data_IF_394185696325
#
_entry.id   IF_394185696325
#
_cell.length_a   1.000
_cell.length_b   1.000
_cell.length_c   1.000
_cell.angle_alpha   90.00
_cell.angle_beta   90.00
_cell.angle_gamma   90.00
#
_symmetry.space_group_name_H-M   'P 1'
#
loop_
_entity.id
_entity.type
_entity.pdbx_description
1 polymer ?
#
# COMPACT_ATOMS: atom_id res chain seq x y z
N UNK A 1 13.74 -0.57 14.59
CA UNK A 1 12.56 0.32 13.75
C UNK A 1 12.43 1.98 14.43
N UNK A 2 11.99 2.44 15.84
CA UNK A 2 11.81 3.35 15.99
C UNK A 2 12.88 4.64 15.96
N UNK A 3 14.18 3.83 16.10
CA UNK A 3 15.11 5.09 15.91
C UNK A 3 15.66 4.91 14.43
N UNK A 4 14.89 4.63 13.80
CA UNK A 4 15.54 4.63 11.71
C UNK A 4 14.08 5.94 11.76
N UNK A 5 12.90 5.50 12.28
CA UNK A 5 11.83 6.59 12.00
C UNK A 5 11.97 7.88 12.66
N UNK A 6 13.02 7.96 13.28
CA UNK A 6 13.36 9.24 14.14
C UNK A 6 14.78 9.90 13.56
N UNK A 7 14.96 9.42 12.41
CA UNK A 7 16.41 9.92 11.64
C UNK A 7 17.69 9.85 12.43
N UNK A 8 17.67 8.26 13.58
CA UNK A 8 18.84 8.14 14.85
C UNK A 8 19.53 6.82 13.91
N UNK A 9 20.45 6.87 13.68
CA UNK A 9 21.72 5.65 13.37
C UNK A 9 21.42 4.92 14.52
N UNK A 10 21.08 3.56 14.25
CA UNK A 10 21.70 2.71 15.11
C UNK A 10 23.29 2.32 16.07
N UNK A 11 24.17 2.98 15.35
CA UNK A 11 25.31 2.82 15.74
C UNK A 11 26.14 4.04 16.27
N UNK A 12 24.66 5.22 16.18
CA UNK A 12 25.32 6.15 17.50
C UNK A 12 25.65 5.50 18.63
N UNK A 13 27.46 6.76 19.25
CA UNK A 13 27.50 5.84 20.04
C UNK A 13 26.86 5.95 21.89
N UNK A 14 25.55 6.67 21.25
CA UNK A 14 24.48 6.53 22.71
C UNK A 14 24.39 5.19 22.95
N UNK A 15 24.00 4.13 22.03
CA UNK A 15 23.30 2.62 21.62
C UNK A 15 24.71 2.37 21.67
N UNK A 16 25.74 2.29 21.90
CA UNK A 16 26.81 1.30 22.02
C UNK A 16 27.54 1.13 23.29
N UNK A 17 27.14 -0.46 23.40
CA UNK A 17 27.81 -0.90 25.01
C UNK A 17 29.29 -1.75 24.04
N UNK A 18 30.06 -2.49 25.07
CA UNK A 18 30.77 -3.36 24.83
C UNK A 18 30.43 -5.15 24.41
N UNK A 19 29.28 -4.51 24.08
CA UNK A 19 28.89 -6.10 23.25
C UNK A 19 28.74 -5.50 21.74
N UNK A 20 29.16 -4.00 21.55
CA UNK A 20 28.70 -3.69 19.76
C UNK A 20 27.57 -2.45 19.93
N UNK A 21 27.30 -1.96 18.87
CA UNK A 21 26.03 -1.61 18.65
C UNK A 21 24.88 -2.13 18.29
N UNK A 22 24.02 -1.64 18.39
CA UNK A 22 22.31 -2.03 18.51
C UNK A 22 22.23 -3.58 17.11
N UNK A 23 22.51 -3.20 15.83
CA UNK A 23 23.46 -4.37 15.12
C UNK A 23 24.02 -5.56 15.53
N UNK A 24 24.90 -5.30 15.88
CA UNK A 24 25.80 -6.35 16.54
C UNK A 24 24.96 -7.09 17.65
N UNK A 25 24.69 -6.23 18.62
CA UNK A 25 24.17 -7.09 19.49
C UNK A 25 22.58 -7.45 19.12
N UNK A 26 21.72 -7.48 18.38
CA UNK A 26 20.94 -7.76 17.84
C UNK A 26 21.18 -8.98 17.22
N UNK A 27 22.49 -9.57 16.31
CA UNK A 27 22.59 -10.14 15.38
C UNK A 27 23.31 -11.83 16.61
N UNK A 28 23.53 -11.16 17.86
CA UNK A 28 23.94 -11.84 18.59
C UNK A 28 23.04 -13.35 18.89
N UNK A 29 21.90 -12.76 18.35
CA UNK A 29 20.31 -13.85 18.79
C UNK A 29 20.11 -14.83 17.66
N UNK A 30 20.91 -14.65 16.34
CA UNK A 30 20.85 -15.55 14.96
C UNK A 30 21.58 -16.30 15.01
N UNK A 31 21.19 -17.58 14.89
CA UNK A 31 21.31 -19.17 14.63
C UNK A 31 21.90 -19.03 13.35
N UNK A 32 22.50 -20.39 13.36
CA UNK A 32 23.59 -20.92 12.06
C UNK A 32 22.96 -21.78 10.97
N UNK A 33 21.69 -21.88 11.16
CA UNK A 33 20.69 -22.98 10.67
C UNK A 33 19.80 -21.21 9.71
N UNK A 34 19.49 -20.39 10.49
CA UNK A 34 19.10 -19.16 10.18
C UNK A 34 18.10 -18.84 11.26
N UNK A 35 17.26 -17.66 11.00
CA UNK A 35 16.47 -17.49 12.08
C UNK A 35 17.21 -16.96 13.60
N UNK A 36 16.09 -16.52 14.47
CA UNK A 36 16.64 -15.63 15.64
C UNK A 36 15.45 -16.47 17.07
N UNK A 37 16.39 -16.69 18.15
CA UNK A 37 16.12 -17.46 19.21
C UNK A 37 15.59 -15.56 20.47
N UNK A 38 14.65 -16.20 21.09
CA UNK A 38 13.80 -15.01 21.68
C UNK A 38 15.27 -14.75 22.67
N UNK A 39 15.77 -15.52 23.58
CA UNK A 39 17.00 -15.54 24.58
C UNK A 39 17.97 -16.28 23.87
N UNK A 40 19.41 -16.15 24.06
CA UNK A 40 20.62 -15.72 24.19
C UNK A 40 20.91 -17.72 24.16
N UNK A 41 20.88 -18.65 22.99
CA UNK A 41 21.58 -20.04 23.60
C UNK A 41 20.16 -20.50 23.46
N UNK A 42 18.72 -19.99 23.01
CA UNK A 42 17.37 -20.71 22.60
C UNK A 42 17.45 -21.16 21.22
N UNK A 43 16.49 -22.13 21.31
CA UNK A 43 15.95 -22.62 19.90
C UNK A 43 15.26 -21.40 18.90
N UNK A 44 15.22 -21.57 17.64
CA UNK A 44 14.73 -20.84 16.78
C UNK A 44 12.83 -19.96 17.11
N UNK A 45 12.77 -19.08 17.08
CA UNK A 45 11.10 -18.97 17.30
C UNK A 45 10.98 -17.62 16.33
N UNK A 46 9.70 -18.14 15.99
CA UNK A 46 9.35 -17.54 14.61
C UNK A 46 9.18 -16.05 14.72
N UNK A 47 8.34 -15.32 16.58
CA UNK A 47 8.21 -14.32 16.59
C UNK A 47 9.54 -12.96 16.39
N UNK A 48 10.14 -14.06 17.22
CA UNK A 48 11.64 -12.88 17.52
C UNK A 48 12.27 -13.54 16.08
N UNK A 49 12.29 -14.41 15.17
CA UNK A 49 13.14 -13.84 13.62
C UNK A 49 11.83 -13.09 12.82
N UNK A 50 10.54 -12.76 12.97
CA UNK A 50 10.04 -11.79 12.15
C UNK A 50 10.60 -10.43 12.80
N UNK A 51 10.38 -10.25 14.27
CA UNK A 51 10.75 -9.20 14.61
C UNK A 51 12.44 -8.62 14.42
N UNK A 52 13.37 -9.27 14.14
CA UNK A 52 14.61 -9.37 13.86
C UNK A 52 14.50 -8.61 12.18
N UNK A 53 14.06 -9.46 11.17
CA UNK A 53 14.35 -9.14 10.31
C UNK A 53 13.32 -7.94 9.99
N UNK A 54 12.10 -7.32 10.61
CA UNK A 54 11.86 -5.90 10.37
C UNK A 54 12.69 -4.81 11.08
N UNK A 55 13.39 -5.35 12.41
CA UNK A 55 14.92 -4.85 12.41
C UNK A 55 16.01 -4.19 11.53
N UNK A 56 16.24 -5.59 10.81
CA UNK A 56 17.67 -5.43 10.27
C UNK A 56 16.71 -4.49 8.92
N UNK A 57 15.68 -4.77 7.91
CA UNK A 57 15.31 -4.17 6.90
C UNK A 57 15.10 -2.61 7.04
N UNK A 58 14.42 -2.28 8.59
CA UNK A 58 14.18 -0.93 8.69
C UNK A 58 15.71 -0.28 8.72
N UNK A 59 17.02 -0.94 9.45
CA UNK A 59 18.23 -0.27 9.56
C UNK A 59 18.83 -0.55 8.29
N UNK A 60 18.52 -1.34 7.20
CA UNK A 60 19.02 -1.15 5.67
C UNK A 60 18.57 0.32 5.36
N UNK A 61 16.93 0.14 5.04
CA UNK A 61 16.19 1.45 4.13
C UNK A 61 16.56 2.97 5.04
N UNK A 62 17.36 3.02 6.50
CA UNK A 62 17.89 4.06 7.20
C UNK A 62 19.18 4.13 6.30
N UNK A 63 19.73 3.57 6.29
CA UNK A 63 21.74 3.38 5.47
C UNK A 63 21.40 3.56 4.30
N UNK A 64 19.95 3.76 3.20
CA UNK A 64 20.10 4.00 1.95
C UNK A 64 19.55 5.12 1.76
N UNK A 65 19.02 5.98 3.08
CA UNK A 65 18.05 7.01 2.76
C UNK A 65 16.90 6.77 2.27
N UNK A 66 16.20 5.79 2.22
CA UNK A 66 14.57 5.09 2.15
C UNK A 66 13.48 5.68 3.22
N UNK A 67 12.47 5.87 2.95
CA UNK A 67 11.54 5.56 3.78
C UNK A 67 11.73 4.58 4.77
N UNK A 68 11.54 4.87 5.85
CA UNK A 68 11.08 3.90 6.71
C UNK A 68 10.33 2.78 6.58
N UNK A 69 10.08 1.35 7.14
CA UNK A 69 8.97 0.51 6.66
C UNK A 69 7.73 1.25 7.62
N UNK A 70 7.68 1.84 8.72
CA UNK A 70 6.61 2.57 9.08
C UNK A 70 6.37 3.71 9.22
N UNK A 71 7.32 4.56 8.50
CA UNK A 71 6.77 5.96 7.42
C UNK A 71 5.86 5.47 6.54
N UNK A 72 4.83 5.98 7.29
CA UNK A 72 3.47 6.59 6.66
C UNK A 72 4.01 7.32 5.59
N UNK A 73 4.04 8.00 4.47
CA UNK A 73 4.74 9.30 4.10
C UNK A 73 4.55 10.70 4.15
N UNK A 74 5.45 10.66 5.13
CA UNK A 74 5.76 12.03 5.63
C UNK A 74 5.96 13.33 4.83
N UNK A 75 5.04 13.97 4.43
CA UNK A 75 4.86 15.10 3.42
C UNK A 75 4.22 14.83 2.42
N UNK A 76 2.59 15.25 2.50
CA UNK A 76 2.28 16.08 1.62
C UNK A 76 3.04 17.12 1.54
N UNK A 77 2.91 17.02 0.08
CA UNK A 77 3.38 18.52 -0.64
C UNK A 77 3.05 19.72 0.32
N UNK A 78 3.55 20.70 1.13
CA UNK A 78 2.97 21.75 1.82
C UNK A 78 2.70 22.81 1.23
N UNK A 79 2.32 22.23 -0.41
CA UNK A 79 1.65 23.04 -1.56
C UNK A 79 1.28 22.15 -2.23
N UNK A 80 -0.19 22.12 -2.27
CA UNK A 80 -0.69 20.77 -3.57
C UNK A 80 -0.14 20.60 -4.43
N UNK A 81 -0.22 20.12 -5.54
CA UNK A 81 0.53 20.14 -6.30
C UNK A 81 -0.82 18.95 -7.70
N UNK A 82 -0.01 18.09 -8.89
CA UNK A 82 -0.90 17.86 -9.30
C UNK A 82 -0.45 16.26 -9.81
N UNK A 83 -1.22 15.07 -9.59
CA UNK A 83 -1.19 13.57 -10.04
C UNK A 83 -1.72 13.21 -10.98
N UNK A 84 -1.55 11.69 -11.66
CA UNK A 84 -2.55 11.71 -13.08
C UNK A 84 -3.32 10.57 -12.13
N UNK A 85 -4.46 10.85 -12.31
CA UNK A 85 -5.17 9.24 -11.66
C UNK A 85 -6.14 8.71 -13.36
N UNK A 86 -6.57 7.78 -12.87
CA UNK A 86 -7.35 6.74 -13.74
C UNK A 86 -7.80 5.41 -12.80
N UNK A 87 -9.37 4.85 -13.90
CA UNK A 87 -9.64 4.01 -13.02
C UNK A 87 -9.79 3.12 -14.24
N UNK A 88 -9.92 1.94 -14.07
CA UNK A 88 -9.82 0.77 -14.65
C UNK A 88 -10.26 -0.66 -14.35
N UNK A 89 -11.34 -1.21 -15.39
CA UNK A 89 -12.11 -2.18 -15.13
C UNK A 89 -11.43 -3.10 -16.46
N UNK A 90 -10.78 -2.99 -17.29
CA UNK A 90 -10.30 -3.77 -18.10
C UNK A 90 -10.07 -4.79 -17.79
N UNK A 91 -9.40 -5.73 -16.35
CA UNK A 91 -9.59 -7.29 -16.20
C UNK A 91 -10.63 -8.06 -16.43
N UNK A 92 -12.13 -7.48 -16.36
CA UNK A 92 -13.31 -7.83 -16.18
C UNK A 92 -13.48 -8.61 -18.16
N UNK A 93 -12.26 -8.19 -18.72
CA UNK A 93 -13.08 -8.48 -20.18
C UNK A 93 -11.54 -9.46 -20.43
N UNK A 94 -10.89 -10.04 -19.66
CA UNK A 94 -9.75 -11.71 -19.49
C UNK A 94 -10.99 -12.69 -19.91
N UNK A 95 -9.81 -13.82 -20.50
CA UNK A 95 -10.27 -15.24 -20.71
C UNK A 95 -10.44 -15.58 -19.33
N UNK A 96 -11.87 -16.23 -19.22
CA UNK A 96 -12.27 -16.85 -17.83
C UNK A 96 -12.60 -16.46 -16.48
N UNK A 97 -13.03 -14.89 -16.59
CA UNK A 97 -13.64 -13.81 -16.25
C UNK A 97 -15.27 -13.90 -15.63
N UNK A 98 -16.04 -14.57 -14.97
CA UNK A 98 -16.92 -14.27 -15.00
C UNK A 98 -17.69 -13.23 -14.10
N UNK A 99 -17.97 -12.57 -14.78
CA UNK A 99 -19.02 -11.02 -14.25
C UNK A 99 -20.37 -11.21 -14.22
N UNK A 100 -21.38 -10.48 -14.09
CA UNK A 100 -22.70 -10.31 -14.33
C UNK A 100 -22.98 -10.00 -15.33
N UNK A 101 -23.62 -10.68 -16.36
CA UNK A 101 -23.40 -9.73 -17.52
C UNK A 101 -24.48 -8.53 -18.09
N UNK A 102 -25.34 -8.19 -17.16
CA UNK A 102 -26.42 -6.29 -16.74
C UNK A 102 -25.41 -5.70 -16.12
N UNK A 103 -24.04 -6.03 -15.39
CA UNK A 103 -22.95 -5.45 -15.11
C UNK A 103 -22.38 -4.61 -16.24
N UNK A 104 -21.48 -5.93 -16.95
CA UNK A 104 -20.64 -5.64 -18.37
C UNK A 104 -21.14 -4.78 -19.15
N UNK A 105 -22.39 -4.88 -19.40
CA UNK A 105 -23.08 -4.14 -20.25
C UNK A 105 -22.78 -2.22 -20.10
N UNK A 106 -22.85 -2.19 -18.79
CA UNK A 106 -22.92 -0.88 -18.49
C UNK A 106 -21.32 -0.31 -18.12
N UNK A 107 -20.23 -0.79 -18.20
CA UNK A 107 -18.98 -0.91 -18.76
C UNK A 107 -18.76 -0.26 -19.73
N UNK A 108 -17.46 0.58 -19.67
CA UNK A 108 -16.46 0.73 -21.04
C UNK A 108 -16.23 -0.44 -21.52
N UNK A 109 -16.12 -0.54 -23.27
CA UNK A 109 -15.90 -1.31 -23.70
C UNK A 109 -14.25 -1.37 -24.10
N UNK A 110 -13.67 -0.67 -23.46
CA UNK A 110 -12.15 -0.18 -23.51
C UNK A 110 -11.65 -0.34 -21.89
N UNK A 111 -12.49 -0.68 -21.06
CA UNK A 111 -12.53 -0.74 -19.77
C UNK A 111 -11.76 -0.03 -18.68
N UNK A 112 -11.77 1.53 -19.55
CA UNK A 112 -11.62 2.44 -19.01
C UNK A 112 -12.46 3.29 -18.13
N UNK A 113 -13.10 3.47 -17.00
CA UNK A 113 -14.19 4.21 -16.04
C UNK A 113 -13.51 5.50 -16.83
N UNK A 114 -12.35 5.48 -15.86
CA UNK A 114 -11.68 7.32 -16.04
C UNK A 114 -10.32 6.83 -16.77
N UNK A 115 -9.64 7.48 -17.99
CA UNK A 115 -8.65 7.23 -18.92
C UNK A 115 -7.70 8.00 -17.59
N UNK A 116 -6.38 8.00 -17.69
CA UNK A 116 -5.13 8.67 -17.05
C UNK A 116 -5.84 9.98 -17.19
N UNK A 117 -5.53 10.95 -16.28
CA UNK A 117 -5.71 12.57 -16.57
C UNK A 117 -5.14 12.95 -15.49
N UNK A 118 -4.65 14.26 -15.61
CA UNK A 118 -4.39 15.19 -14.91
C UNK A 118 -4.84 15.84 -13.99
N UNK A 119 -4.89 15.37 -12.07
CA UNK A 119 -6.01 16.11 -11.67
C UNK A 119 -4.98 16.99 -10.55
N UNK A 120 -6.00 18.25 -9.84
CA UNK A 120 -5.04 19.00 -9.02
C UNK A 120 -5.45 18.39 -7.79
N UNK A 121 -4.78 18.77 -6.90
CA UNK A 121 -4.97 18.15 -5.29
C UNK A 121 -4.62 19.22 -4.57
N UNK A 122 -4.87 19.61 -3.05
CA UNK A 122 -4.53 20.55 -2.25
C UNK A 122 -3.43 19.78 -1.07
N UNK A 123 -2.72 20.46 -0.66
CA UNK A 123 -1.92 19.93 0.38
C UNK A 123 -2.47 19.26 1.37
N UNK A 124 -2.40 18.05 1.82
CA UNK A 124 -2.37 16.96 2.39
C UNK A 124 -3.68 15.93 2.26
N UNK A 125 -4.33 16.49 1.10
CA UNK A 125 -5.06 15.15 0.09
C UNK A 125 -4.73 14.44 -0.04
N UNK A 126 -5.15 13.21 0.27
CA UNK A 126 -4.90 11.57 0.46
C UNK A 126 -5.55 10.88 -1.26
N UNK A 127 -5.31 9.75 -1.29
CA UNK A 127 -6.10 8.98 -2.19
C UNK A 127 -7.02 8.93 -2.09
N UNK A 128 -8.04 8.69 -1.45
CA UNK A 128 -9.73 9.05 -1.37
C UNK A 128 -9.76 10.21 -1.69
N UNK A 129 -9.46 11.15 -1.08
CA UNK A 129 -9.83 12.80 -1.21
C UNK A 129 -9.59 12.94 -2.67
N UNK A 130 -8.56 12.91 -3.50
CA UNK A 130 -8.99 12.79 -4.87
C UNK A 130 -9.46 11.91 -5.84
N UNK A 131 -9.63 10.89 -5.42
CA UNK A 131 -10.86 9.72 -6.17
C UNK A 131 -12.05 10.14 -6.06
N UNK A 132 -12.51 10.89 -4.72
CA UNK A 132 -13.66 11.29 -4.15
C UNK A 132 -14.20 12.58 -5.05
N UNK A 133 -13.41 13.75 -4.63
CA UNK A 133 -13.44 14.91 -6.26
C UNK A 133 -13.63 14.56 -7.38
N UNK A 134 -12.96 13.67 -8.32
CA UNK A 134 -12.52 13.17 -9.07
C UNK A 134 -13.81 12.98 -9.94
N UNK A 135 -14.10 11.50 -9.04
CA UNK A 135 -15.71 10.97 -9.52
C UNK A 135 -16.57 12.31 -9.15
N UNK A 136 -16.74 13.05 -8.25
CA UNK A 136 -17.87 13.88 -8.26
C UNK A 136 -18.31 14.75 -9.55
N UNK A 137 -16.73 15.18 -9.68
CA UNK A 137 -16.62 16.18 -11.06
C UNK A 137 -17.16 15.51 -12.31
N UNK A 138 -16.72 14.30 -12.67
CA UNK A 138 -16.87 13.44 -13.93
C UNK A 138 -18.17 12.69 -13.46
N UNK A 139 -18.97 13.20 -12.36
CA UNK A 139 -20.28 12.24 -12.65
C UNK A 139 -20.50 10.82 -12.34
N UNK A 140 -19.07 9.93 -11.94
CA UNK A 140 -19.11 8.44 -11.98
C UNK A 140 -19.87 8.35 -10.36
N UNK A 141 -20.54 7.54 -10.78
CA UNK A 141 -20.93 6.93 -8.81
C UNK A 141 -20.13 5.63 -8.41
N UNK A 142 -19.84 6.44 -7.13
CA UNK A 142 -19.31 5.69 -6.08
C UNK A 142 -19.96 5.31 -4.39
N UNK A 143 -19.51 4.07 -4.18
CA UNK A 143 -19.87 3.84 -2.91
C UNK A 143 -18.72 3.59 -1.89
N UNK A 144 -18.55 3.98 -1.01
CA UNK A 144 -17.53 3.80 0.35
C UNK A 144 -17.90 3.65 1.92
N UNK A 145 -17.67 2.89 2.85
CA UNK A 145 -17.67 2.73 4.00
C UNK A 145 -16.62 3.16 5.20
N UNK A 146 -16.53 4.37 6.00
CA UNK A 146 -15.72 4.77 6.83
C UNK A 146 -15.71 3.53 7.81
N UNK A 147 -14.21 2.71 7.64
CA UNK A 147 -14.26 1.69 8.62
C UNK A 147 -13.87 2.36 10.43
N UNK A 148 -14.46 2.60 11.42
CA UNK A 148 -13.99 2.86 12.28
C UNK A 148 -12.70 2.50 12.59
N UNK A 149 -12.68 1.27 13.04
CA UNK A 149 -11.59 0.45 13.25
C UNK A 149 -10.57 0.44 12.26
N UNK A 150 -10.34 1.15 11.11
CA UNK A 150 -9.42 0.93 10.28
C UNK A 150 -8.79 2.39 9.77
N UNK A 151 -9.87 3.59 10.22
CA UNK A 151 -10.04 4.96 10.19
C UNK A 151 -9.53 5.55 8.90
N UNK A 152 -10.16 4.71 7.87
CA UNK A 152 -9.61 4.48 6.23
C UNK A 152 -11.02 4.37 5.43
N UNK A 153 -10.96 4.72 4.68
CA UNK A 153 -12.51 4.51 3.50
C UNK A 153 -12.19 2.67 2.86
N UNK A 154 -13.21 2.64 2.99
CA UNK A 154 -13.05 1.23 2.32
C UNK A 154 -14.09 1.55 0.85
N UNK A 155 -13.32 1.34 -0.08
CA UNK A 155 -14.04 1.24 -1.82
C UNK A 155 -15.05 0.33 -2.17
N UNK A 156 -16.36 0.41 -1.72
CA UNK A 156 -17.13 -0.64 -2.20
C UNK A 156 -17.75 -1.13 -3.88
N UNK A 157 -17.46 0.28 -4.15
CA UNK A 157 -17.99 0.35 -5.34
C UNK A 157 -18.13 1.88 -6.89
N UNK A 158 -17.30 0.97 -7.87
CA UNK A 158 -17.04 2.82 -8.43
C UNK A 158 -17.81 2.12 -10.19
N UNK A 159 -18.14 3.33 -10.43
CA UNK A 159 -18.94 3.18 -11.54
C UNK A 159 -20.34 2.22 -11.58
N UNK A 160 -20.80 2.15 -11.00
CA UNK A 160 -21.71 0.88 -10.95
C UNK A 160 -21.20 -0.85 -10.86
N UNK A 161 -19.54 -0.71 -10.39
CA UNK A 161 -19.18 -2.04 -10.17
C UNK A 161 -18.92 -2.33 -9.26
N UNK A 162 -19.18 -3.09 -8.16
CA UNK A 162 -19.20 -3.65 -6.47
C UNK A 162 -17.94 -4.73 -6.66
N UNK A 163 -17.54 -4.47 -5.32
CA UNK A 163 -16.85 -5.53 -4.83
C UNK A 163 -17.75 -6.97 -4.98
N UNK A 164 -17.24 -8.30 -5.15
CA UNK A 164 -17.37 -9.32 -5.60
C UNK A 164 -18.63 -9.34 -7.18
N UNK A 165 -18.89 -8.69 -7.83
CA UNK A 165 -19.72 -8.16 -9.09
C UNK A 165 -19.22 -9.30 -10.02
N UNK A 166 -17.41 -10.05 -10.01
CA UNK A 166 -16.74 -10.94 -10.46
C UNK A 166 -16.42 -11.48 -9.50
N UNK A 167 -16.97 -12.48 -8.63
CA UNK A 167 -16.54 -13.71 -7.64
C UNK A 167 -16.08 -13.14 -6.16
N UNK A 168 -15.68 -13.76 -5.51
CA UNK A 168 -15.81 -13.83 -4.17
C UNK A 168 -13.72 -13.26 -4.34
N UNK A 169 -13.67 -13.17 -4.83
CA UNK A 169 -11.74 -12.34 -5.01
C UNK A 169 -12.06 -11.31 -5.46
N UNK A 170 -13.04 -10.68 -6.00
CA UNK A 170 -13.07 -9.48 -6.52
C UNK A 170 -13.01 -8.07 -6.21
N UNK A 171 -12.78 -7.31 -6.17
CA UNK A 171 -13.08 -5.80 -5.71
C UNK A 171 -12.18 -4.64 -6.34
N UNK A 172 -11.91 -3.70 -5.75
CA UNK A 172 -11.31 -2.13 -6.06
C UNK A 172 -10.15 -2.51 -5.56
N UNK A 173 -9.18 -2.15 -6.00
CA UNK A 173 -7.63 -2.21 -5.43
C UNK A 173 -7.12 -0.74 -5.83
N UNK A 174 -6.02 0.13 -5.55
CA UNK A 174 -5.47 1.23 -5.76
C UNK A 174 -3.91 1.01 -5.93
N UNK A 175 -3.20 1.67 -6.64
CA UNK A 175 -1.78 1.71 -6.96
C UNK A 175 -1.11 3.01 -6.89
N UNK A 176 -0.12 3.53 -6.21
CA UNK A 176 0.80 4.31 -6.31
C UNK A 176 2.48 4.42 -7.12
N UNK A 177 2.53 4.49 -8.17
CA UNK A 177 3.27 4.41 -8.76
C UNK A 177 3.90 3.18 -9.10
N UNK A 178 2.85 2.62 -9.16
CA UNK A 178 2.98 1.31 -9.67
C UNK A 178 3.12 -0.19 -8.18
N UNK A 179 2.86 0.66 -7.36
CA UNK A 179 3.10 -0.09 -6.32
C UNK A 179 1.78 -0.11 -5.42
N UNK A 180 1.16 -1.15 -5.21
CA UNK A 180 0.06 -1.26 -4.50
C UNK A 180 -0.09 -1.21 -2.97
N UNK A 181 -0.08 -0.30 -1.89
CA UNK A 181 0.15 0.50 -0.71
C UNK A 181 -0.78 -1.00 0.26
N UNK A 182 0.20 -1.67 1.14
CA UNK A 182 -0.82 -2.56 2.20
C UNK A 182 -1.54 -1.38 3.27
N UNK A 183 -2.25 -0.75 2.95
CA UNK A 183 -2.76 0.54 3.50
C UNK A 183 -4.02 1.23 2.94
N UNK A 184 -4.74 2.29 3.84
CA UNK A 184 -5.95 2.57 3.14
C UNK A 184 -5.69 3.75 2.40
N UNK A 185 -7.07 3.93 1.39
CA UNK A 185 -6.54 4.92 0.63
C UNK A 185 -6.57 6.26 1.25
N UNK A 186 -7.25 6.43 2.48
CA UNK A 186 -7.30 7.78 3.21
C UNK A 186 -6.14 7.79 3.94
N UNK A 187 -5.33 6.89 4.24
CA UNK A 187 -3.80 7.07 4.80
C UNK A 187 -2.63 7.46 3.90
N UNK A 188 -3.03 7.80 2.16
CA UNK A 188 -1.56 7.78 1.64
C UNK A 188 -1.73 8.90 0.95
N UNK A 189 -1.33 10.11 2.02
CA UNK A 189 -0.93 11.67 1.30
C UNK A 189 -0.48 11.40 0.19
N UNK A 190 -0.78 12.84 -1.10
CA UNK A 190 -0.40 12.38 -2.18
C UNK A 190 1.12 13.72 -2.24
N UNK A 191 1.37 13.52 -3.43
CA UNK A 191 2.32 14.15 -3.88
C UNK A 191 2.46 14.75 -5.09
N UNK A 192 3.40 15.93 -5.43
CA UNK A 192 3.31 16.17 -7.29
C UNK A 192 4.12 15.52 -7.79
N UNK A 193 3.49 14.89 -8.88
CA UNK A 193 3.65 13.82 -10.09
C UNK A 193 3.18 12.62 -9.66
N UNK A 194 2.30 11.96 -8.79
CA UNK A 194 2.14 10.48 -8.71
C UNK A 194 1.21 10.44 -9.44
N UNK A 195 1.25 9.00 -9.55
CA UNK A 195 0.33 8.52 -10.67
C UNK A 195 -0.36 7.46 -9.67
N UNK A 196 -1.70 7.69 -9.96
CA UNK A 196 -2.33 7.14 -9.04
C UNK A 196 -3.89 6.34 -9.75
N UNK A 197 -3.51 5.17 -9.78
CA UNK A 197 -4.34 3.82 -10.60
C UNK A 197 -5.00 3.22 -9.77
N UNK A 198 -6.45 2.88 -10.06
CA UNK A 198 -8.01 2.64 -9.43
C UNK A 198 -8.24 1.44 -10.52
N UNK A 199 -7.95 -0.01 -9.57
CA UNK A 199 -8.31 -1.21 -10.48
C UNK A 199 -9.10 -2.18 -10.17
N UNK A 200 -9.55 -2.95 -10.75
CA UNK A 200 -10.85 -3.79 -10.63
C UNK A 200 -10.26 -4.89 -11.08
N UNK A 201 -9.48 -5.74 -9.58
CA UNK A 201 -9.17 -7.34 -10.11
C UNK A 201 -10.19 -8.00 -9.69
N UNK A 202 -10.39 -9.39 -9.95
CA UNK A 202 -10.79 -10.54 -9.82
C UNK A 202 -10.20 -11.70 -9.22
N UNK A 203 -9.13 -11.69 -8.69
CA UNK A 203 -7.90 -12.37 -7.83
C UNK A 203 -7.10 -12.06 -6.60
N UNK A 204 -7.95 -10.65 -5.93
CA UNK A 204 -7.19 -10.29 -4.75
C UNK A 204 -6.03 -9.56 -5.50
N UNK A 205 -5.84 -8.98 -6.25
CA UNK A 205 -4.53 -8.15 -6.77
C UNK A 205 -3.66 -9.10 -7.87
N UNK A 206 -3.59 -10.43 -7.40
CA UNK A 206 -3.17 -11.29 -8.51
C UNK A 206 -3.08 -10.97 -9.85
N UNK A 207 -4.21 -10.89 -10.74
CA UNK A 207 -4.03 -10.44 -12.20
C UNK A 207 -3.96 -9.05 -12.41
N UNK A 208 -3.89 -8.10 -11.57
CA UNK A 208 -3.50 -6.29 -11.52
C UNK A 208 -1.87 -6.58 -11.17
N UNK A 209 -0.87 -7.61 -10.97
CA UNK A 209 0.41 -7.25 -10.63
C UNK A 209 0.84 -7.11 -9.17
N UNK A 210 -0.44 -7.05 -8.64
CA UNK A 210 0.02 -7.31 -7.15
C UNK A 210 0.72 -8.54 -6.53
N UNK A 211 2.00 -8.05 -5.95
CA UNK A 211 3.49 -8.85 -5.95
C UNK A 211 3.04 -9.78 -4.53
N UNK A 212 1.79 -9.30 -3.64
CA UNK A 212 1.54 -9.77 -2.20
C UNK A 212 0.49 -11.30 -2.53
N UNK A 213 1.71 -11.95 -2.94
CA UNK A 213 0.95 -13.72 -2.74
C UNK A 213 1.03 -13.73 -1.40
N UNK A 214 0.26 -14.07 -0.93
CA UNK A 214 0.20 -14.93 0.52
C UNK A 214 0.55 -16.36 0.09
N UNK A 215 1.55 -16.72 -0.01
CA UNK A 215 2.32 -18.16 -0.02
C UNK A 215 1.45 -19.20 0.95
#
# INVERSE_FOLDING_TARGET
MALGSLGIDPSDERFCTDAGDLQAQLLRFQLPEGGFCHTLGGQADLMATEQAFYALAALRLARLEQPGLYQLRKSASDTGGQCTLSISCANLRNEGVRCNEDKLELLPEDGWILKPQTVEFQAGDTVFDVLLATCRESKIHMEYEETPLYRSAYIEGIGNLYEFDAGSLSGWMYSVNGWFPNAGCSDIALRDGDEVCWVYTCDLGRDVGNAYTLE
#
